data_IF_272759666565
#
_entry.id   IF_272759666565
#
_cell.length_a   1.000
_cell.length_b   1.000
_cell.length_c   1.000
_cell.angle_alpha   90.00
_cell.angle_beta   90.00
_cell.angle_gamma   90.00
#
_symmetry.space_group_name_H-M   'P 1'
#
loop_
_entity.id
_entity.type
_entity.pdbx_description
1 polymer ?
#
# COMPACT_ATOMS: atom_id res chain seq x y z
N UNK A 1 69.44 -19.47 -36.07
CA UNK A 1 67.66 -19.92 -35.55
C UNK A 1 67.39 -18.80 -35.58
N UNK A 2 66.92 -18.14 -36.68
CA UNK A 2 65.60 -18.25 -37.42
C UNK A 2 65.25 -16.95 -36.99
N UNK A 3 65.47 -15.82 -37.78
CA UNK A 3 65.21 -15.04 -39.08
C UNK A 3 64.05 -14.29 -39.46
N UNK A 4 63.98 -12.84 -39.41
CA UNK A 4 63.93 -11.76 -40.04
C UNK A 4 62.30 -11.72 -40.13
N UNK A 5 62.78 -9.94 -39.88
CA UNK A 5 62.76 -8.60 -40.50
C UNK A 5 62.02 -8.27 -41.87
N UNK A 6 61.02 -7.18 -41.96
CA UNK A 6 61.25 -6.75 -43.60
C UNK A 6 60.20 -5.74 -43.75
N UNK A 7 60.46 -4.52 -43.52
CA UNK A 7 60.26 -3.26 -44.21
C UNK A 7 59.15 -2.62 -44.93
N UNK A 8 58.57 -1.35 -44.82
CA UNK A 8 57.76 -0.51 -45.71
C UNK A 8 58.80 -0.36 -46.91
N UNK A 9 57.68 -0.19 -48.48
CA UNK A 9 57.91 1.12 -48.55
C UNK A 9 56.21 1.91 -49.08
N UNK A 10 56.49 3.07 -49.42
CA UNK A 10 55.92 4.11 -50.16
C UNK A 10 55.70 3.73 -51.83
N UNK A 11 54.28 4.42 -52.02
CA UNK A 11 53.93 5.08 -53.47
C UNK A 11 52.57 5.20 -53.55
N UNK A 12 52.70 6.62 -54.42
CA UNK A 12 51.14 7.60 -54.77
C UNK A 12 51.24 7.20 -56.41
N UNK A 13 50.19 7.41 -57.02
CA UNK A 13 49.27 7.68 -58.55
C UNK A 13 48.12 6.87 -58.62
N UNK A 14 47.28 8.00 -58.39
CA UNK A 14 46.89 9.18 -59.94
C UNK A 14 45.81 8.03 -60.96
N UNK A 15 44.96 8.67 -60.68
CA UNK A 15 43.68 8.78 -61.73
C UNK A 15 42.50 7.87 -62.12
N UNK A 16 41.48 8.73 -62.63
CA UNK A 16 40.45 7.76 -63.09
C UNK A 16 39.07 7.39 -62.83
N UNK A 17 38.05 8.45 -62.72
CA UNK A 17 37.05 8.46 -63.51
C UNK A 17 35.40 7.96 -63.42
N UNK A 18 34.57 8.85 -63.04
CA UNK A 18 33.69 7.64 -63.02
C UNK A 18 32.48 8.36 -62.04
N UNK A 19 31.54 9.53 -62.87
CA UNK A 19 30.20 9.35 -62.24
C UNK A 19 29.73 9.59 -61.39
N UNK A 20 29.71 11.06 -60.63
CA UNK A 20 28.43 11.92 -60.24
C UNK A 20 27.10 11.97 -60.68
N UNK A 21 26.57 11.14 -59.45
CA UNK A 21 24.60 10.96 -59.90
C UNK A 21 23.98 11.70 -58.70
N UNK A 22 23.63 12.96 -58.72
CA UNK A 22 22.98 13.87 -58.35
C UNK A 22 21.71 12.83 -57.03
N UNK A 23 21.56 12.99 -55.86
CA UNK A 23 21.26 13.01 -54.50
C UNK A 23 20.15 14.00 -54.27
N UNK A 24 19.06 13.71 -55.03
CA UNK A 24 18.14 14.25 -54.40
C UNK A 24 17.95 14.28 -52.84
N UNK A 25 17.50 15.79 -52.80
CA UNK A 25 17.38 16.55 -51.34
C UNK A 25 16.21 16.05 -50.89
N UNK A 26 16.25 15.25 -49.46
CA UNK A 26 15.40 14.69 -48.99
C UNK A 26 14.82 15.65 -47.72
N UNK A 27 13.35 15.65 -47.74
CA UNK A 27 12.41 16.71 -46.93
C UNK A 27 12.64 16.49 -45.59
N UNK A 28 12.79 17.23 -44.88
CA UNK A 28 12.80 17.50 -43.26
C UNK A 28 11.47 17.17 -43.02
N UNK A 29 12.56 16.02 -41.57
CA UNK A 29 10.44 15.43 -41.07
C UNK A 29 10.13 17.04 -40.63
N UNK A 30 9.07 16.70 -40.76
CA UNK A 30 7.51 17.52 -39.99
C UNK A 30 7.38 16.56 -38.96
N UNK A 31 7.24 17.72 -37.83
CA UNK A 31 7.31 17.31 -36.82
C UNK A 31 5.70 16.98 -36.27
N UNK A 32 5.15 15.75 -35.90
CA UNK A 32 3.78 15.34 -35.87
C UNK A 32 3.12 16.25 -34.47
N UNK A 33 2.31 16.28 -34.70
CA UNK A 33 1.33 17.11 -32.97
C UNK A 33 1.39 15.95 -32.39
N UNK A 34 1.42 16.28 -30.73
CA UNK A 34 1.81 15.28 -30.35
C UNK A 34 0.17 14.37 -30.03
N UNK A 35 0.12 13.35 -30.34
CA UNK A 35 -0.87 12.29 -30.10
C UNK A 35 -1.42 12.24 -28.78
N UNK A 36 -2.49 12.66 -28.65
CA UNK A 36 -3.08 12.81 -27.08
C UNK A 36 -3.56 11.67 -26.39
N UNK A 37 -2.96 10.52 -27.15
CA UNK A 37 -3.47 9.53 -26.25
C UNK A 37 -2.20 9.24 -25.32
N UNK A 38 -0.50 9.99 -24.80
CA UNK A 38 -0.27 10.14 -23.93
C UNK A 38 0.35 10.84 -23.24
N UNK A 39 -1.36 12.04 -23.30
CA UNK A 39 -1.00 12.27 -21.75
C UNK A 39 -1.16 11.25 -20.41
N UNK A 40 -0.04 11.21 -19.68
CA UNK A 40 0.47 10.61 -18.54
C UNK A 40 -0.89 10.68 -17.38
N UNK A 41 -1.73 9.20 -17.19
CA UNK A 41 -2.63 9.37 -16.45
C UNK A 41 -2.37 9.36 -14.96
N UNK A 42 -2.02 10.77 -14.57
CA UNK A 42 -1.75 10.91 -13.51
C UNK A 42 -2.71 11.05 -12.28
N UNK A 43 -2.72 9.70 -11.79
CA UNK A 43 -3.72 9.06 -10.62
C UNK A 43 -3.09 8.38 -10.02
N UNK A 44 -3.29 8.20 -8.57
CA UNK A 44 -2.75 7.30 -7.38
C UNK A 44 -4.31 6.17 -8.01
N UNK A 45 -3.42 4.66 -7.97
CA UNK A 45 -4.02 3.70 -8.34
C UNK A 45 -5.54 3.57 -7.55
N UNK A 46 -5.79 3.71 -6.77
CA UNK A 46 -7.11 3.96 -6.31
C UNK A 46 -8.27 4.96 -6.98
N UNK A 47 -7.79 6.23 -7.39
CA UNK A 47 -8.44 7.18 -8.73
C UNK A 47 -8.59 6.39 -9.86
N UNK A 48 -7.62 5.69 -10.15
CA UNK A 48 -7.67 5.29 -11.90
C UNK A 48 -9.28 3.70 -11.64
N UNK A 49 -8.78 2.97 -10.45
CA UNK A 49 -10.19 1.88 -10.08
C UNK A 49 -11.44 2.58 -9.88
N UNK A 50 -11.43 3.74 -8.96
CA UNK A 50 -12.95 4.47 -9.31
C UNK A 50 -13.34 4.49 -10.48
N UNK A 51 -12.30 5.89 -11.22
CA UNK A 51 -12.87 6.14 -12.83
C UNK A 51 -13.39 5.13 -13.43
N UNK A 52 -12.30 3.67 -13.54
CA UNK A 52 -12.69 2.35 -14.77
C UNK A 52 -14.46 2.26 -14.12
N UNK A 53 -14.61 2.04 -12.65
CA UNK A 53 -15.81 1.81 -12.26
C UNK A 53 -17.11 2.78 -12.43
N UNK A 54 -16.91 4.03 -11.98
CA UNK A 54 -17.33 4.53 -13.11
C UNK A 54 -18.12 5.15 -14.09
N UNK A 55 -17.02 4.98 -15.17
CA UNK A 55 -17.04 5.11 -16.33
C UNK A 55 -18.13 3.25 -16.83
N UNK A 56 -17.83 2.40 -16.05
CA UNK A 56 -18.40 1.62 -16.22
C UNK A 56 -20.01 1.55 -16.01
N UNK A 57 -20.11 1.96 -14.71
CA UNK A 57 -21.12 2.74 -14.42
C UNK A 57 -22.14 3.15 -15.24
N UNK A 58 -21.92 4.18 -15.36
CA UNK A 58 -22.34 5.29 -16.39
C UNK A 58 -22.96 4.65 -17.71
N UNK A 59 -21.68 3.54 -18.41
CA UNK A 59 -22.71 2.70 -19.46
C UNK A 59 -23.73 2.38 -19.14
N UNK A 60 -23.81 1.55 -18.30
CA UNK A 60 -24.89 0.53 -17.46
C UNK A 60 -26.12 1.62 -17.33
N UNK A 61 -25.94 2.46 -16.83
CA UNK A 61 -26.92 3.14 -16.33
C UNK A 61 -27.80 3.85 -17.38
N UNK A 62 -27.19 4.73 -18.77
CA UNK A 62 -27.42 4.98 -20.20
C UNK A 62 -28.34 3.86 -20.71
N UNK A 63 -27.66 2.75 -20.69
CA UNK A 63 -28.29 1.60 -21.36
C UNK A 63 -29.77 0.95 -20.76
N UNK A 64 -29.63 1.65 -19.10
CA UNK A 64 -31.14 1.59 -18.67
C UNK A 64 -32.08 2.15 -19.12
N UNK A 65 -31.53 3.42 -18.90
CA UNK A 65 -32.76 4.34 -19.48
C UNK A 65 -32.85 4.55 -21.04
N UNK A 66 -31.87 3.88 -22.14
CA UNK A 66 -32.70 3.49 -23.05
C UNK A 66 -33.87 2.30 -22.95
N UNK A 67 -34.18 1.54 -22.00
CA UNK A 67 -34.48 0.53 -22.24
C UNK A 67 -36.53 0.92 -21.62
N UNK A 68 -36.52 1.77 -20.50
CA UNK A 68 -37.40 2.35 -20.30
C UNK A 68 -37.50 3.32 -19.85
N UNK A 69 -38.98 3.73 -20.51
CA UNK A 69 -39.19 5.95 -20.18
C UNK A 69 -39.13 6.21 -18.24
N UNK A 70 -39.82 4.92 -18.18
CA UNK A 70 -40.13 5.02 -16.70
C UNK A 70 -39.37 4.97 -15.33
N UNK A 71 -37.80 4.40 -15.63
CA UNK A 71 -36.85 4.29 -15.52
C UNK A 71 -35.53 5.43 -15.98
N UNK A 72 -35.89 6.20 -16.53
CA UNK A 72 -35.04 7.60 -17.13
C UNK A 72 -34.64 8.48 -16.30
N UNK A 73 -35.76 9.01 -15.36
CA UNK A 73 -35.37 9.57 -14.13
C UNK A 73 -34.97 9.15 -13.14
N UNK A 74 -34.88 8.06 -12.97
CA UNK A 74 -34.40 7.29 -11.83
C UNK A 74 -32.82 7.14 -11.84
N UNK A 75 -32.53 6.75 -13.47
CA UNK A 75 -31.16 6.70 -13.97
C UNK A 75 -30.61 7.60 -14.15
N UNK A 76 -31.02 9.06 -14.48
CA UNK A 76 -30.72 10.19 -14.41
C UNK A 76 -30.32 10.56 -13.09
N UNK A 77 -30.83 10.44 -11.95
CA UNK A 77 -30.65 10.75 -10.43
C UNK A 77 -29.67 9.94 -10.38
N UNK A 78 -29.34 8.62 -10.60
CA UNK A 78 -28.11 7.74 -9.96
C UNK A 78 -27.01 8.16 -10.90
N UNK A 79 -27.21 8.66 -12.12
CA UNK A 79 -25.93 9.39 -12.54
C UNK A 79 -25.61 10.83 -12.19
N UNK A 80 -26.84 11.69 -11.44
CA UNK A 80 -26.32 12.93 -11.11
C UNK A 80 -25.42 12.56 -9.36
N UNK A 81 -25.42 11.25 -9.01
CA UNK A 81 -25.31 11.10 -8.05
C UNK A 81 -23.34 10.76 -8.20
N UNK A 82 -23.48 9.77 -8.85
CA UNK A 82 -21.75 9.66 -9.62
C UNK A 82 -20.94 10.78 -9.89
N UNK A 83 -21.56 11.87 -10.74
CA UNK A 83 -21.00 12.82 -11.13
C UNK A 83 -20.05 13.53 -10.42
N UNK A 84 -20.91 13.85 -8.80
CA UNK A 84 -20.61 14.36 -7.74
C UNK A 84 -19.34 13.52 -7.27
N UNK A 85 -19.17 12.47 -7.77
CA UNK A 85 -17.88 11.70 -7.20
C UNK A 85 -16.57 12.21 -8.30
N UNK A 86 -16.71 12.75 -9.23
CA UNK A 86 -15.85 13.12 -10.32
C UNK A 86 -14.73 14.51 -9.70
N UNK A 87 -16.18 15.23 -8.86
CA UNK A 87 -15.18 16.53 -8.55
C UNK A 87 -14.18 15.60 -7.24
N UNK A 88 -14.13 14.92 -6.69
CA UNK A 88 -13.31 14.44 -5.61
C UNK A 88 -12.32 13.43 -6.08
N UNK A 89 -12.43 13.24 -6.77
CA UNK A 89 -11.58 12.48 -7.75
C UNK A 89 -9.48 13.22 -8.01
N UNK A 90 -10.03 14.46 -8.43
CA UNK A 90 -8.94 15.80 -8.99
C UNK A 90 -8.36 16.11 -7.21
N UNK A 91 -8.80 16.32 -5.75
CA UNK A 91 -8.18 16.90 -4.38
C UNK A 91 -7.19 15.25 -4.32
N UNK A 92 -6.28 15.80 -4.50
CA UNK A 92 -4.59 15.39 -4.59
C UNK A 92 -4.21 16.27 -3.31
N UNK A 93 -4.02 14.68 -1.83
CA UNK A 93 -2.03 15.90 -1.20
C UNK A 93 -2.59 14.71 0.35
N UNK A 94 -1.41 14.89 0.78
CA UNK A 94 -1.18 14.19 1.60
C UNK A 94 -1.67 14.01 2.56
N UNK A 95 -2.25 15.51 3.83
CA UNK A 95 -3.56 15.67 4.38
C UNK A 95 -4.67 14.69 4.07
N UNK A 96 -5.27 14.70 2.66
CA UNK A 96 -6.12 13.73 2.53
C UNK A 96 -5.78 12.46 1.87
N UNK A 97 -4.72 11.91 1.65
CA UNK A 97 -4.40 10.74 1.61
C UNK A 97 -4.27 10.19 3.20
N UNK A 98 -4.07 10.98 4.11
CA UNK A 98 -4.02 10.49 5.81
C UNK A 98 -5.77 10.57 6.33
N UNK A 99 -6.16 11.25 6.24
CA UNK A 99 -7.46 11.40 6.55
C UNK A 99 -8.41 10.42 5.49
N UNK A 100 -8.74 9.99 4.37
CA UNK A 100 -9.06 9.28 3.56
C UNK A 100 -10.42 9.82 2.99
N UNK A 101 -11.20 10.64 3.39
CA UNK A 101 -12.49 10.79 3.08
C UNK A 101 -13.47 11.01 1.70
N UNK A 102 -12.60 11.51 0.62
CA UNK A 102 -12.31 11.00 -0.38
C UNK A 102 -12.53 9.76 -1.11
N UNK A 103 -11.78 9.05 -0.75
CA UNK A 103 -11.73 7.44 -1.17
C UNK A 103 -13.00 6.88 -0.50
N UNK A 104 -13.50 6.94 0.55
CA UNK A 104 -13.75 6.70 1.18
C UNK A 104 -15.93 6.98 0.85
N UNK A 105 -16.01 8.18 0.42
CA UNK A 105 -17.05 9.23 -0.20
C UNK A 105 -17.21 8.56 -1.80
N UNK A 106 -16.13 8.32 -2.33
CA UNK A 106 -16.71 7.40 -3.69
C UNK A 106 -16.86 6.21 -3.50
N UNK A 107 -16.39 5.05 -2.82
CA UNK A 107 -16.98 4.03 -2.88
C UNK A 107 -18.11 3.89 -2.28
N UNK A 108 -18.04 4.70 -1.40
CA UNK A 108 -19.51 4.94 -0.35
C UNK A 108 -20.56 5.17 -1.31
N UNK A 109 -20.42 6.11 -2.57
CA UNK A 109 -21.53 6.59 -3.84
C UNK A 109 -21.63 5.20 -4.91
N UNK A 110 -20.35 4.92 -4.79
CA UNK A 110 -20.41 3.81 -5.97
C UNK A 110 -21.35 2.01 -5.65
N UNK A 111 -21.31 2.47 -4.22
CA UNK A 111 -22.11 1.13 -3.61
C UNK A 111 -23.34 1.40 -3.64
N UNK A 112 -23.92 2.70 -3.25
CA UNK A 112 -24.97 3.37 -3.05
C UNK A 112 -25.76 3.21 -4.38
N UNK A 113 -25.12 3.25 -5.86
CA UNK A 113 -25.04 3.69 -6.93
C UNK A 113 -25.77 2.29 -8.00
N UNK A 114 -25.05 1.23 -7.48
CA UNK A 114 -24.87 -0.64 -7.59
C UNK A 114 -26.18 -1.08 -6.97
N UNK A 115 -26.41 -0.55 -5.49
CA UNK A 115 -27.98 -1.06 -5.02
C UNK A 115 -28.76 -0.49 -5.87
N UNK A 116 -28.53 1.19 -5.95
CA UNK A 116 -29.87 1.86 -6.48
C UNK A 116 -30.13 1.13 -8.47
N UNK A 117 -29.35 1.00 -9.09
CA UNK A 117 -29.74 0.23 -10.42
C UNK A 117 -30.23 -1.65 -10.19
N UNK A 118 -30.33 -2.04 -9.01
CA UNK A 118 -31.26 -3.05 -8.96
C UNK A 118 -32.88 -3.10 -9.06
N UNK A 119 -32.93 -1.63 -8.41
CA UNK A 119 -34.46 -1.31 -8.97
C UNK A 119 -35.04 -1.35 -10.32
N UNK A 120 -34.00 -0.69 -10.84
CA UNK A 120 -34.07 -0.78 -12.64
C UNK A 120 -33.77 -1.98 -13.85
N UNK A 121 -33.42 -2.86 -12.68
CA UNK A 121 -32.98 -4.13 -13.66
C UNK A 121 -34.29 -4.83 -14.24
N UNK A 122 -34.24 -5.51 -15.20
CA UNK A 122 -35.09 -6.92 -15.65
C UNK A 122 -34.62 -8.07 -14.37
N UNK A 123 -36.11 -8.56 -14.03
CA UNK A 123 -35.55 -10.12 -13.13
C UNK A 123 -34.69 -10.89 -13.89
N UNK A 124 -34.86 -10.74 -15.41
CA UNK A 124 -33.89 -11.68 -16.43
C UNK A 124 -32.72 -11.36 -16.25
N UNK A 125 -32.17 -9.97 -16.07
CA UNK A 125 -30.95 -9.78 -16.12
C UNK A 125 -30.71 -9.84 -14.45
N UNK A 126 -31.01 -9.37 -13.59
CA UNK A 126 -30.65 -9.65 -11.89
C UNK A 126 -30.40 -11.21 -12.27
N UNK A 127 -30.90 -11.89 -12.27
CA UNK A 127 -30.84 -14.11 -12.68
C UNK A 127 -29.24 -13.65 -13.01
N UNK A 128 -29.20 -13.23 -14.29
CA UNK A 128 -27.79 -13.50 -15.12
C UNK A 128 -26.47 -12.45 -14.20
N UNK A 129 -26.57 -11.42 -13.50
CA UNK A 129 -25.73 -10.87 -12.69
C UNK A 129 -25.36 -11.41 -11.38
N UNK A 130 -26.92 -12.63 -10.64
CA UNK A 130 -26.38 -13.09 -9.11
C UNK A 130 -25.57 -13.82 -9.35
N UNK A 131 -24.61 -14.51 -9.92
CA UNK A 131 -23.75 -15.27 -9.92
C UNK A 131 -22.22 -14.62 -9.44
N UNK A 132 -22.09 -13.25 -10.26
CA UNK A 132 -21.29 -12.31 -10.04
C UNK A 132 -21.11 -11.53 -8.87
N UNK A 133 -22.83 -10.96 -8.92
CA UNK A 133 -22.97 -10.29 -7.43
C UNK A 133 -22.42 -11.53 -5.73
N UNK A 134 -22.95 -12.97 -6.00
CA UNK A 134 -22.32 -14.09 -5.09
C UNK A 134 -20.80 -13.88 -4.72
N UNK A 135 -20.05 -14.32 -6.07
CA UNK A 135 -18.72 -14.42 -6.64
C UNK A 135 -18.09 -13.39 -5.80
N UNK A 136 -18.53 -11.89 -6.04
CA UNK A 136 -17.69 -10.24 -5.65
C UNK A 136 -17.97 -10.65 -3.72
N UNK A 137 -19.46 -10.95 -3.26
CA UNK A 137 -19.79 -11.32 -2.15
C UNK A 137 -18.74 -12.13 -1.12
N UNK A 138 -18.48 -13.10 -1.57
CA UNK A 138 -17.68 -14.57 -1.22
C UNK A 138 -16.40 -14.00 -0.81
N UNK A 139 -16.06 -13.14 -1.26
CA UNK A 139 -14.84 -12.21 -0.82
C UNK A 139 -15.07 -11.41 0.74
N UNK A 140 -15.68 -11.03 0.84
CA UNK A 140 -15.97 -10.28 2.09
C UNK A 140 -16.91 -11.35 3.10
N UNK A 141 -18.04 -12.18 2.96
CA UNK A 141 -19.14 -12.96 3.49
C UNK A 141 -18.68 -14.18 3.79
N UNK A 142 -18.43 -14.71 5.13
CA UNK A 142 -18.99 -16.22 5.70
C UNK A 142 -19.66 -16.84 4.67
N UNK A 143 -19.12 -18.34 4.03
CA UNK A 143 -20.10 -18.90 3.62
C UNK A 143 -21.31 -19.31 3.72
N UNK A 144 -21.38 -19.11 5.29
CA UNK A 144 -22.71 -19.67 6.03
C UNK A 144 -24.06 -18.26 6.37
N UNK A 145 -23.28 -17.50 5.26
CA UNK A 145 -23.56 -15.70 5.88
C UNK A 145 -25.38 -16.14 5.12
N UNK A 146 -26.47 -15.43 6.27
CA UNK A 146 -27.91 -15.59 5.42
C UNK A 146 -27.97 -14.80 4.11
N UNK A 147 -27.41 -13.61 3.97
CA UNK A 147 -27.36 -13.17 2.92
C UNK A 147 -27.00 -14.06 1.35
N UNK A 148 -26.07 -14.94 1.29
CA UNK A 148 -25.90 -15.85 0.68
C UNK A 148 -26.69 -17.07 0.72
N UNK A 149 -27.01 -17.33 1.47
CA UNK A 149 -27.51 -19.12 1.51
C UNK A 149 -29.19 -18.72 1.52
N UNK A 150 -29.94 -17.13 1.37
CA UNK A 150 -31.14 -16.77 0.85
C UNK A 150 -31.41 -17.39 -0.22
N UNK A 151 -30.63 -17.67 -1.25
CA UNK A 151 -31.49 -17.79 -2.86
C UNK A 151 -31.73 -19.04 -3.18
N UNK A 152 -32.88 -19.26 -3.80
CA UNK A 152 -33.59 -20.49 -3.89
C UNK A 152 -33.89 -20.12 -5.35
N UNK A 153 -33.62 -20.82 -6.68
CA UNK A 153 -33.52 -20.74 -8.08
C UNK A 153 -34.84 -21.57 -8.07
N UNK A 154 -35.77 -21.63 -7.47
CA UNK A 154 -37.01 -22.19 -7.71
C UNK A 154 -38.53 -20.92 -7.43
N UNK A 155 -38.14 -20.64 -6.29
CA UNK A 155 -38.95 -19.76 -5.47
C UNK A 155 -38.56 -18.18 -5.94
N UNK A 156 -36.98 -17.87 -6.02
CA UNK A 156 -36.61 -16.68 -6.44
C UNK A 156 -37.45 -16.20 -8.22
N UNK A 157 -37.18 -17.39 -8.91
CA UNK A 157 -38.20 -17.70 -10.22
C UNK A 157 -39.56 -17.18 -10.41
N UNK A 158 -40.36 -18.04 -9.23
CA UNK A 158 -42.03 -17.57 -9.31
C UNK A 158 -42.24 -15.94 -8.46
N UNK A 159 -41.15 -15.23 -7.77
CA UNK A 159 -41.87 -14.05 -7.42
C UNK A 159 -40.49 -13.24 -7.82
N UNK A 160 -40.48 -12.53 -8.80
CA UNK A 160 -38.95 -11.77 -9.21
C UNK A 160 -39.39 -10.42 -8.01
N UNK A 161 -40.26 -9.79 -7.45
CA UNK A 161 -40.03 -8.79 -6.65
C UNK A 161 -39.04 -9.88 -5.00
N UNK A 162 -39.38 -10.69 -5.32
CA UNK A 162 -38.26 -11.29 -3.00
C UNK A 162 -36.86 -11.83 -3.89
N UNK A 163 -36.80 -12.04 -5.56
CA UNK A 163 -35.32 -12.62 -5.93
C UNK A 163 -34.80 -10.70 -6.29
N UNK A 164 -35.65 -9.54 -6.29
CA UNK A 164 -35.14 -8.18 -5.78
C UNK A 164 -34.48 -7.53 -4.64
N UNK A 165 -35.25 -8.20 -3.85
CA UNK A 165 -34.61 -7.62 -2.55
C UNK A 165 -34.07 -8.60 -1.75
N UNK A 166 -34.02 -9.98 -2.37
CA UNK A 166 -32.96 -10.46 -2.03
C UNK A 166 -31.54 -10.44 -2.27
N UNK A 167 -31.10 -10.10 -3.89
CA UNK A 167 -30.36 -8.95 -4.27
C UNK A 167 -29.90 -7.71 -3.68
N UNK A 168 -30.74 -7.04 -3.27
CA UNK A 168 -30.54 -5.85 -2.60
C UNK A 168 -29.87 -5.88 -1.32
N UNK A 169 -30.60 -7.01 -0.50
CA UNK A 169 -29.84 -7.62 1.17
C UNK A 169 -28.59 -8.03 0.94
N UNK A 170 -28.26 -8.83 0.14
CA UNK A 170 -27.02 -9.54 -0.68
C UNK A 170 -26.17 -8.36 -0.65
N UNK A 171 -26.32 -6.94 -1.84
CA UNK A 171 -25.49 -5.94 -1.41
C UNK A 171 -25.02 -5.10 -0.64
N UNK A 172 -26.22 -5.04 -0.15
CA UNK A 172 -26.26 -4.10 1.24
C UNK A 172 -25.34 -4.93 1.96
N UNK A 173 -25.42 -5.90 2.74
CA UNK A 173 -24.18 -6.80 3.28
C UNK A 173 -23.13 -6.65 2.89
N UNK A 174 -23.19 -7.04 1.45
CA UNK A 174 -21.39 -7.05 0.67
C UNK A 174 -20.64 -6.11 0.76
N UNK A 175 -21.58 -4.74 0.29
CA UNK A 175 -20.82 -3.29 0.42
C UNK A 175 -20.39 -2.94 1.89
N UNK A 176 -21.15 -3.48 2.37
CA UNK A 176 -21.12 -2.51 3.95
C UNK A 176 -19.65 -3.59 4.84
N UNK A 177 -20.12 -4.91 4.68
CA UNK A 177 -18.67 -5.81 5.17
C UNK A 177 -17.18 -5.13 3.97
N UNK A 178 -17.29 -4.83 3.12
CA UNK A 178 -16.03 -4.26 2.08
C UNK A 178 -15.82 -3.27 2.64
N UNK A 179 -16.91 -2.19 3.23
CA UNK A 179 -16.58 -0.83 3.82
C UNK A 179 -15.80 -0.76 5.23
N UNK A 180 -16.52 -1.73 5.86
CA UNK A 180 -15.89 -2.33 6.97
C UNK A 180 -14.65 -2.78 7.18
N UNK A 181 -14.01 -3.49 5.90
CA UNK A 181 -13.03 -3.89 6.12
C UNK A 181 -11.83 -3.03 5.12
N UNK A 182 -12.48 -2.17 4.74
CA UNK A 182 -11.31 -1.01 3.80
C UNK A 182 -10.86 -0.11 4.86
N UNK A 183 -12.03 0.35 6.08
CA UNK A 183 -11.75 0.63 7.27
C UNK A 183 -11.37 1.17 8.21
N UNK A 184 -10.63 -0.82 8.31
CA UNK A 184 -10.51 -1.28 9.83
C UNK A 184 -8.89 -0.87 9.16
N UNK A 185 -8.36 -1.06 7.70
CA UNK A 185 -7.06 -1.01 7.08
C UNK A 185 -6.82 0.25 7.36
N UNK A 186 -7.40 1.22 6.70
CA UNK A 186 -7.34 2.27 7.34
C UNK A 186 -6.46 2.97 8.63
N UNK A 187 -7.48 2.25 9.80
CA UNK A 187 -7.37 2.89 10.95
C UNK A 187 -5.96 2.37 11.52
N UNK A 188 -5.88 0.46 10.83
CA UNK A 188 -4.66 0.08 11.33
C UNK A 188 -3.24 0.74 10.90
N UNK A 189 -3.34 0.98 9.72
CA UNK A 189 -2.37 2.35 8.61
C UNK A 189 -1.85 3.36 10.06
N UNK A 190 -3.31 4.34 10.06
CA UNK A 190 -3.30 5.47 10.89
C UNK A 190 -2.52 5.12 12.36
N UNK A 191 -2.81 4.07 13.31
CA UNK A 191 -2.51 3.45 14.25
C UNK A 191 -0.73 3.14 13.99
N UNK A 192 -0.21 2.69 13.39
CA UNK A 192 0.94 1.62 12.47
C UNK A 192 1.81 3.70 12.96
N UNK A 193 1.28 3.96 11.90
CA UNK A 193 2.26 5.73 11.06
C UNK A 193 2.28 6.63 12.38
N UNK A 194 1.17 6.38 13.33
CA UNK A 194 1.05 7.16 15.01
C UNK A 194 1.33 6.33 15.61
N UNK A 195 1.80 5.55 15.77
CA UNK A 195 3.02 4.65 16.94
C UNK A 195 4.57 4.93 16.28
N UNK A 196 5.01 4.94 15.25
CA UNK A 196 6.15 5.60 14.07
C UNK A 196 6.46 6.78 14.75
N UNK A 197 5.86 7.72 14.56
CA UNK A 197 6.16 9.17 14.79
C UNK A 197 6.32 9.16 16.53
N UNK A 198 5.22 8.81 17.27
CA UNK A 198 5.65 8.82 18.87
C UNK A 198 7.03 7.61 18.51
N UNK A 199 7.55 6.65 18.57
CA UNK A 199 9.07 6.40 18.64
C UNK A 199 9.97 7.15 18.41
N UNK A 200 10.44 7.82 17.02
CA UNK A 200 11.08 9.08 16.09
C UNK A 200 11.31 9.85 17.41
N UNK A 201 9.78 10.77 17.74
CA UNK A 201 9.89 11.64 18.60
C UNK A 201 10.39 11.43 19.81
N UNK A 202 10.42 9.91 21.03
CA UNK A 202 11.15 9.10 21.76
C UNK A 202 12.64 9.28 21.72
N UNK A 203 12.84 8.90 20.56
CA UNK A 203 14.78 9.19 19.91
C UNK A 203 14.66 10.35 19.65
N UNK A 204 14.30 10.69 19.22
CA UNK A 204 14.61 12.12 19.34
C UNK A 204 15.23 13.35 20.51
N UNK A 205 14.22 13.25 21.81
CA UNK A 205 14.10 13.44 22.91
C UNK A 205 14.97 13.03 23.87
N UNK A 206 15.50 11.59 23.44
CA UNK A 206 16.94 10.38 24.06
C UNK A 206 17.73 11.21 23.79
N UNK A 207 18.29 11.81 22.36
CA UNK A 207 19.09 12.67 21.93
C UNK A 207 19.39 13.53 22.31
N UNK A 208 18.45 14.55 22.76
CA UNK A 208 18.10 15.83 22.87
C UNK A 208 18.34 16.09 24.18
N UNK A 209 18.33 14.80 24.97
CA UNK A 209 18.25 14.73 26.56
C UNK A 209 19.90 14.61 26.85
N UNK A 210 20.79 13.67 26.37
CA UNK A 210 21.71 13.27 26.27
C UNK A 210 22.37 15.18 26.12
N UNK A 211 22.15 15.50 24.84
CA UNK A 211 22.88 16.15 23.56
C UNK A 211 22.96 17.81 25.31
N UNK A 212 21.66 18.02 26.05
CA UNK A 212 21.16 19.07 27.18
C UNK A 212 22.25 19.08 28.07
N UNK A 213 21.82 17.48 28.51
CA UNK A 213 22.72 17.31 29.96
C UNK A 213 23.92 16.35 29.99
N UNK A 214 24.73 16.38 30.15
CA UNK A 214 26.13 15.70 29.99
C UNK A 214 26.27 15.09 31.14
N UNK A 215 25.96 15.33 32.06
CA UNK A 215 25.77 13.95 33.05
C UNK A 215 24.77 12.41 33.01
N UNK A 216 23.39 12.54 32.16
CA UNK A 216 23.18 11.76 31.25
C UNK A 216 23.50 10.84 30.58
N UNK A 217 23.92 9.62 31.10
CA UNK A 217 24.34 8.97 30.04
C UNK A 217 23.48 7.34 29.49
N UNK A 218 22.74 7.40 28.68
CA UNK A 218 22.04 6.24 28.51
C UNK A 218 22.83 5.22 27.75
N UNK A 219 23.96 5.69 27.29
CA UNK A 219 25.38 4.62 26.94
C UNK A 219 26.36 4.97 27.34
N UNK A 220 27.29 4.28 27.73
CA UNK A 220 28.71 4.12 28.42
C UNK A 220 29.59 4.38 27.51
N UNK A 221 30.74 4.96 27.11
CA UNK A 221 31.63 4.82 25.91
C UNK A 221 32.45 3.80 26.10
N UNK A 222 32.74 3.22 25.37
CA UNK A 222 33.95 2.20 25.07
C UNK A 222 35.05 2.47 24.77
N UNK A 223 36.48 2.13 25.85
CA UNK A 223 37.39 2.32 25.57
C UNK A 223 38.32 2.84 24.57
N UNK A 224 37.91 2.45 23.21
CA UNK A 224 37.97 3.37 21.60
C UNK A 224 37.30 4.30 21.11
N UNK A 225 35.96 4.94 22.14
CA UNK A 225 35.59 5.94 22.19
C UNK A 225 35.44 7.00 22.96
N UNK A 226 36.70 7.06 23.37
CA UNK A 226 36.77 8.04 24.73
C UNK A 226 37.29 9.27 24.49
N UNK A 227 35.83 10.32 24.73
CA UNK A 227 36.02 11.50 24.40
C UNK A 227 34.92 11.81 22.99
N UNK A 228 34.40 10.50 22.80
CA UNK A 228 33.11 11.10 22.15
C UNK A 228 31.67 11.51 22.77
N UNK A 229 31.22 12.57 22.23
CA UNK A 229 30.01 12.89 23.09
C UNK A 229 28.62 12.14 23.03
N UNK A 230 28.47 11.89 24.19
CA UNK A 230 27.45 10.58 24.35
C UNK A 230 26.07 10.80 23.33
N UNK A 231 25.73 11.85 22.59
CA UNK A 231 24.29 11.63 21.81
C UNK A 231 25.23 11.71 20.51
N UNK A 232 26.37 11.57 20.16
CA UNK A 232 26.84 11.06 18.74
C UNK A 232 26.43 9.29 19.15
N UNK A 233 27.19 9.09 20.06
CA UNK A 233 27.28 7.67 20.21
C UNK A 233 26.08 7.14 20.06
N UNK A 234 25.04 7.49 20.96
CA UNK A 234 24.05 7.00 20.88
C UNK A 234 23.39 7.31 19.24
N UNK A 235 23.88 8.61 18.41
CA UNK A 235 23.13 8.19 16.94
C UNK A 235 23.59 7.35 16.20
N UNK A 236 24.69 7.07 16.43
CA UNK A 236 25.18 5.51 15.94
C UNK A 236 24.62 4.37 16.22
N UNK A 237 24.49 4.05 17.67
CA UNK A 237 23.75 3.12 18.09
C UNK A 237 22.16 3.24 17.69
N UNK A 238 21.64 3.81 17.52
CA UNK A 238 19.97 4.13 16.78
C UNK A 238 20.19 3.82 15.57
N UNK A 239 20.79 4.08 14.27
CA UNK A 239 21.18 4.22 13.07
C UNK A 239 21.61 2.99 13.19
N UNK A 240 22.20 2.11 13.64
CA UNK A 240 22.35 0.90 14.04
C UNK A 240 21.66 -0.24 14.43
N UNK A 241 20.71 0.12 15.28
CA UNK A 241 19.45 -0.59 15.69
C UNK A 241 18.34 -0.42 14.76
N UNK A 242 18.33 0.94 13.77
CA UNK A 242 17.23 0.95 12.58
C UNK A 242 17.64 -0.20 11.52
N UNK A 243 19.40 -0.34 11.30
CA UNK A 243 19.93 -1.06 10.13
C UNK A 243 19.33 -2.50 10.76
N UNK A 244 19.80 -3.00 11.90
CA UNK A 244 19.18 -4.53 12.16
C UNK A 244 17.84 -4.98 12.09
N UNK A 245 16.96 -3.83 12.36
CA UNK A 245 15.71 -3.81 12.16
C UNK A 245 14.80 -3.90 10.83
N UNK A 246 15.41 -2.93 9.94
CA UNK A 246 15.19 -3.27 8.23
C UNK A 246 15.47 -4.89 7.81
N UNK A 247 16.99 -4.87 8.00
CA UNK A 247 17.55 -6.23 7.16
C UNK A 247 16.10 -7.33 7.77
N UNK A 248 15.78 -7.32 9.55
CA UNK A 248 14.48 -8.45 9.66
C UNK A 248 13.16 -7.90 9.16
N UNK A 249 13.04 -6.71 8.43
CA UNK A 249 12.07 -6.62 7.97
C UNK A 249 11.64 -6.82 6.24
N UNK A 250 13.11 -7.20 5.93
CA UNK A 250 13.09 -7.29 4.30
C UNK A 250 12.51 -8.55 3.75
N UNK A 251 12.18 -10.04 4.39
CA UNK A 251 11.95 -10.86 4.15
C UNK A 251 10.55 -10.82 4.35
N UNK A 252 9.79 -10.22 5.10
CA UNK A 252 8.12 -9.79 4.96
C UNK A 252 7.62 -8.64 4.09
N UNK A 253 9.30 -7.78 3.86
CA UNK A 253 8.83 -6.48 2.34
C UNK A 253 8.41 -7.26 0.87
N UNK A 254 9.51 -8.48 1.07
CA UNK A 254 9.92 -8.53 -0.69
C UNK A 254 8.34 -9.69 -1.04
N UNK A 255 7.90 -10.99 0.20
CA UNK A 255 7.53 -11.25 -0.17
C UNK A 255 5.97 -11.15 0.32
N UNK A 256 5.17 -9.90 -0.10
CA UNK A 256 4.07 -9.18 0.11
C UNK A 256 3.18 -9.10 -1.17
N UNK A 257 2.37 -9.55 -1.60
CA UNK A 257 1.21 -9.27 -2.61
C UNK A 257 0.45 -8.05 -2.02
N UNK A 258 0.71 -6.81 -2.56
CA UNK A 258 -0.72 -6.05 -1.82
C UNK A 258 -1.89 -6.32 -2.73
N UNK A 259 -2.64 -7.08 -2.02
CA UNK A 259 -4.04 -7.67 -3.02
C UNK A 259 -5.17 -6.40 -3.43
N UNK A 260 -4.98 -5.96 -3.96
CA UNK A 260 -5.52 -4.79 -4.86
C UNK A 260 -5.93 -3.30 -3.87
N UNK A 261 -5.51 -4.04 -2.62
CA UNK A 261 -5.70 -2.66 -1.61
C UNK A 261 -5.05 -1.28 -1.87
N UNK A 262 -5.39 0.10 -1.52
CA UNK A 262 -4.86 1.14 -1.46
C UNK A 262 -3.99 1.39 -0.79
N UNK A 263 -3.98 0.74 0.23
CA UNK A 263 -3.27 1.07 1.50
C UNK A 263 -1.82 -0.28 1.67
N UNK A 264 -0.80 -0.41 1.24
CA UNK A 264 0.63 -0.69 1.04
C UNK A 264 1.02 -1.22 2.82
N UNK A 265 0.06 -2.30 3.41
CA UNK A 265 0.39 -2.33 4.66
C UNK A 265 1.44 -2.83 5.03
N UNK A 266 1.94 -3.84 4.10
CA UNK A 266 3.29 -4.29 4.47
C UNK A 266 5.07 -2.66 4.54
N UNK A 267 4.31 -1.96 3.59
CA UNK A 267 5.96 -0.76 4.27
C UNK A 267 5.23 -0.15 5.45
N UNK A 268 4.04 -0.12 5.80
CA UNK A 268 3.68 0.54 7.27
C UNK A 268 4.36 0.08 7.99
N UNK A 269 3.82 -0.95 7.92
CA UNK A 269 4.30 -2.37 9.29
C UNK A 269 6.40 -2.13 8.75
N UNK A 270 6.75 -2.05 8.12
CA UNK A 270 8.22 -1.93 7.87
C UNK A 270 8.60 -0.74 8.75
N UNK A 271 8.28 0.38 7.99
CA UNK A 271 8.23 1.76 9.00
C UNK A 271 8.02 1.54 10.39
N UNK A 272 7.32 1.28 11.02
CA UNK A 272 6.70 1.04 12.28
C UNK A 272 7.92 -0.07 12.73
N UNK A 273 8.71 -1.05 12.00
CA UNK A 273 9.71 -1.82 12.76
C UNK A 273 10.98 -0.78 12.94
N UNK A 274 11.19 -0.01 11.23
CA UNK A 274 12.20 0.63 11.19
C UNK A 274 12.37 1.69 12.40
N UNK A 275 10.98 2.21 13.04
CA UNK A 275 11.17 3.44 14.05
C UNK A 275 11.11 2.55 15.36
N UNK A 276 10.67 1.25 15.88
CA UNK A 276 10.98 0.72 16.95
C UNK A 276 11.90 0.24 17.31
N UNK A 277 12.97 -0.13 16.20
CA UNK A 277 14.01 -0.97 15.74
C UNK A 277 15.57 -0.22 16.79
N UNK A 278 15.40 0.72 16.60
CA UNK A 278 16.44 1.96 17.19
C UNK A 278 16.05 1.98 18.84
N UNK A 279 14.95 1.80 19.05
CA UNK A 279 14.64 2.55 20.86
C UNK A 279 14.55 0.63 21.42
N UNK A 280 14.43 -0.77 20.64
CA UNK A 280 14.96 -1.69 21.08
C UNK A 280 16.27 -2.13 21.41
N UNK A 281 16.92 -1.49 20.05
CA UNK A 281 18.18 -1.41 20.51
C UNK A 281 19.57 -0.72 21.83
N UNK A 282 18.90 0.41 21.59
CA UNK A 282 19.24 1.30 22.91
C UNK A 282 18.97 0.49 24.76
N UNK A 283 17.61 -0.06 24.56
CA UNK A 283 16.79 -0.75 25.77
C UNK A 283 17.94 -2.02 26.08
N UNK A 284 18.42 -2.81 25.06
CA UNK A 284 18.96 -3.78 24.89
C UNK A 284 20.51 -3.79 24.93
N UNK A 285 20.67 -2.72 24.78
CA UNK A 285 22.18 -2.44 24.97
C UNK A 285 22.40 -1.16 26.72
N UNK A 286 21.34 -0.66 27.07
CA UNK A 286 21.31 -0.99 28.65
C UNK A 286 21.59 -1.88 29.48
N UNK A 287 20.54 -2.91 29.20
CA UNK A 287 20.64 -4.21 30.23
C UNK A 287 22.00 -5.03 30.04
N UNK A 288 22.50 -4.83 28.87
CA UNK A 288 23.84 -5.20 28.95
C UNK A 288 24.83 -4.51 29.78
N UNK A 289 24.47 -3.04 29.52
CA UNK A 289 26.25 -2.17 30.26
C UNK A 289 25.83 -2.40 31.70
N UNK A 290 24.40 -2.45 31.81
CA UNK A 290 23.61 -2.59 33.42
C UNK A 290 24.21 -3.68 33.92
N UNK A 291 24.74 -4.78 33.37
CA UNK A 291 24.93 -6.24 34.31
C UNK A 291 23.91 -7.31 33.88
N UNK A 292 22.84 -7.07 33.38
CA UNK A 292 21.97 -7.77 33.80
C UNK A 292 22.14 -8.84 32.85
N UNK A 293 22.97 -8.55 31.48
CA UNK A 293 23.48 -9.60 30.72
C UNK A 293 24.84 -9.83 30.67
N UNK A 294 25.35 -10.84 31.04
CA UNK A 294 26.83 -10.93 31.16
C UNK A 294 27.54 -11.15 29.56
N UNK A 295 27.99 -9.86 29.10
CA UNK A 295 28.74 -9.58 27.84
C UNK A 295 29.10 -8.45 28.00
N UNK A 296 30.46 -8.35 27.90
CA UNK A 296 31.58 -7.10 27.56
C UNK A 296 31.58 -6.50 26.33
N UNK A 297 31.31 -5.09 26.27
CA UNK A 297 30.90 -4.11 25.22
C UNK A 297 32.50 -3.55 25.33
N UNK A 298 33.45 -4.04 24.93
CA UNK A 298 34.77 -3.64 25.02
C UNK A 298 35.31 -2.54 23.81
N UNK A 299 34.80 -2.70 22.57
CA UNK A 299 34.87 -1.86 21.44
C UNK A 299 33.61 -1.35 20.68
N UNK A 300 33.69 -0.01 20.04
CA UNK A 300 32.35 0.71 19.73
C UNK A 300 31.94 -0.10 18.37
N UNK A 301 32.80 -0.65 18.09
CA UNK A 301 32.13 -1.93 16.83
C UNK A 301 31.41 -3.00 17.42
N UNK A 302 31.77 -3.30 18.84
CA UNK A 302 31.09 -4.35 19.69
C UNK A 302 29.78 -3.91 19.84
N UNK A 303 29.28 -2.66 20.10
CA UNK A 303 28.29 -1.63 20.23
C UNK A 303 27.72 -1.91 19.44
N UNK A 304 28.04 -1.34 18.41
CA UNK A 304 27.07 -1.04 16.99
C UNK A 304 26.64 -2.50 16.56
N UNK A 305 27.47 -3.41 16.80
CA UNK A 305 27.26 -4.82 16.41
C UNK A 305 25.70 -5.58 17.40
N UNK A 306 26.25 -5.23 18.20
CA UNK A 306 24.95 -5.94 19.48
C UNK A 306 23.50 -4.77 19.14
N UNK A 307 23.76 -3.47 18.82
CA UNK A 307 22.65 -2.71 18.40
C UNK A 307 22.01 -3.47 17.32
N UNK A 308 22.68 -3.62 16.26
CA UNK A 308 22.19 -4.13 15.01
C UNK A 308 21.49 -5.45 15.61
N UNK A 309 22.10 -6.58 16.24
CA UNK A 309 20.89 -7.47 17.07
C UNK A 309 19.84 -7.43 17.92
N UNK A 310 20.12 -6.45 18.63
CA UNK A 310 18.47 -6.38 19.49
C UNK A 310 18.31 -5.38 18.46
N UNK A 311 18.28 -4.44 17.63
CA UNK A 311 17.16 -3.67 16.29
C UNK A 311 16.35 -4.92 15.71
N UNK A 312 17.56 -5.98 15.54
CA UNK A 312 16.66 -7.36 14.42
C UNK A 312 15.77 -7.76 15.21
N UNK A 313 16.46 -8.24 16.54
CA UNK A 313 15.30 -8.89 17.70
C UNK A 313 14.17 -8.38 18.08
N UNK A 314 13.59 -6.87 17.70
CA UNK A 314 12.67 -6.52 18.24
C UNK A 314 11.48 -7.39 17.56
N UNK A 315 11.44 -8.64 16.57
CA UNK A 315 10.72 -9.59 16.13
C UNK A 315 10.32 -10.08 17.22
N UNK A 316 11.24 -10.20 18.60
CA UNK A 316 10.92 -11.59 19.25
C UNK A 316 10.08 -10.80 20.61
N UNK A 317 10.33 -9.52 20.72
CA UNK A 317 9.52 -9.12 21.86
C UNK A 317 8.24 -8.46 21.08
N UNK A 318 8.09 -8.04 19.79
CA UNK A 318 6.82 -8.12 19.52
C UNK A 318 5.51 -9.01 19.12
N UNK A 319 6.60 -9.66 19.04
CA UNK A 319 5.74 -11.45 18.61
C UNK A 319 5.70 -11.89 20.08
N UNK A 320 6.24 -11.23 21.21
CA UNK A 320 5.85 -12.22 22.53
C UNK A 320 4.24 -11.27 23.12
N UNK A 321 4.54 -9.49 22.99
CA UNK A 321 3.44 -9.28 23.70
C UNK A 321 1.77 -9.15 22.67
N UNK A 322 2.43 -9.61 21.37
CA UNK A 322 1.00 -9.69 20.49
C UNK A 322 0.13 -11.08 20.73
N UNK A 323 1.01 -12.45 21.14
CA UNK A 323 0.89 -13.52 22.11
C UNK A 323 0.09 -13.51 23.63
N UNK A 324 0.80 -12.43 24.49
CA UNK A 324 -0.07 -12.43 25.50
C UNK A 324 -0.83 -11.00 25.03
N UNK A 325 -1.46 -10.31 24.58
CA UNK A 325 -2.10 -9.56 24.15
C UNK A 325 -3.62 -10.51 23.88
N UNK A 326 -3.30 -11.47 22.89
CA UNK A 326 -4.47 -12.45 22.13
C UNK A 326 -4.42 -13.32 23.41
N UNK A 327 -4.01 -13.86 24.29
CA UNK A 327 -4.54 -15.15 25.15
C UNK A 327 -5.17 -13.89 26.34
N UNK A 328 -5.08 -12.75 26.45
CA UNK A 328 -6.01 -11.87 27.76
C UNK A 328 -7.28 -11.32 26.55
N UNK A 329 -7.59 -11.39 25.54
CA UNK A 329 -8.63 -11.14 24.74
C UNK A 329 -9.56 -12.31 24.09
N UNK A 330 -8.48 -13.43 24.45
CA UNK A 330 -9.58 -14.79 24.13
C UNK A 330 -11.28 -14.54 25.06
N UNK A 331 -11.70 -14.86 24.81
CA UNK A 331 -12.91 -14.52 25.85
C UNK A 331 -13.14 -15.89 26.32
N UNK A 332 -12.99 -15.36 27.65
CA UNK A 332 -13.68 -17.05 28.49
C UNK A 332 -14.82 -17.54 28.25
N UNK A 333 -14.71 -18.39 27.36
CA UNK A 333 -15.80 -19.40 26.97
C UNK A 333 -16.05 -20.25 28.04
N UNK A 334 -17.25 -20.06 28.83
CA UNK A 334 -17.41 -20.87 29.84
C UNK A 334 -17.33 -22.40 29.31
N UNK A 335 -16.63 -23.34 29.30
CA UNK A 335 -16.73 -24.34 29.53
C UNK A 335 -17.52 -25.24 30.15
N UNK A 336 -18.70 -24.98 30.08
CA UNK A 336 -20.02 -26.17 30.06
C UNK A 336 -20.91 -26.45 29.25
#
# INVERSE_FOLDING_TARGET
MSTVTTTRPTTAGRAGGGVLRDETTAPAPRRRPPDPSTAAVGGTVWQVQVRTRLDDLQRQLRALESHDAANADRAAELRQQLAGVESVLGRGGVLEWLRGGSVEYAWRTVHAVERGMVDLRTPQELTGLLPAYQASAAQFLKADHPARTAFDATADRADPALLRAKVQTLLLCYHRASDEFHESVRHLRNRMLGLSLVALAVETLMVLAQWRSPDVRLIEAPADAAGVPAWRLLLFVLAAGALGAFVSALPTMITSRSGGVPYKLPLQQGLLKLAVGPLVAVVGIMLVIGGLVETTVGSTGALLALAVVFGAGQQAVTGYADRKAATLLSPVTPKD
#
